data_IF_099614638409
#
_entry.id   IF_099614638409
#
_cell.length_a   1.000
_cell.length_b   1.000
_cell.length_c   1.000
_cell.angle_alpha   90.00
_cell.angle_beta   90.00
_cell.angle_gamma   90.00
#
_symmetry.space_group_name_H-M   'P 1'
#
loop_
_entity.id
_entity.type
_entity.pdbx_description
1 polymer ?
#
# COMPACT_ATOMS: atom_id res chain seq x y z
N UNK A 1 65.48 -23.55 -20.78
CA UNK A 1 66.29 -23.94 -20.15
C UNK A 1 67.56 -23.89 -19.14
N UNK A 2 68.05 -24.75 -17.89
CA UNK A 2 68.25 -24.47 -16.80
C UNK A 2 68.66 -23.00 -15.61
N UNK A 3 68.27 -23.81 -14.48
CA UNK A 3 68.12 -23.34 -13.40
C UNK A 3 69.41 -22.71 -13.04
N UNK A 4 69.25 -21.49 -11.65
CA UNK A 4 69.84 -21.85 -10.68
C UNK A 4 68.81 -21.57 -9.43
N UNK A 5 69.09 -21.32 -8.01
CA UNK A 5 69.13 -22.40 -6.88
C UNK A 5 68.63 -21.46 -5.37
N UNK A 6 68.33 -21.88 -3.96
CA UNK A 6 68.59 -23.51 -3.77
C UNK A 6 67.30 -23.45 -2.74
N UNK A 7 67.36 -24.70 -1.88
CA UNK A 7 66.43 -24.62 -0.95
C UNK A 7 67.18 -25.11 0.94
N UNK A 8 66.77 -25.05 1.78
CA UNK A 8 67.34 -25.45 3.09
C UNK A 8 65.73 -25.98 3.50
N UNK A 9 65.91 -27.00 4.08
CA UNK A 9 64.70 -27.69 5.49
C UNK A 9 65.35 -28.73 5.99
N UNK A 10 65.31 -29.27 7.80
CA UNK A 10 65.20 -30.15 7.98
C UNK A 10 64.36 -30.86 9.36
N UNK A 11 63.29 -31.15 9.88
CA UNK A 11 63.06 -31.50 10.77
C UNK A 11 63.35 -33.01 11.21
N UNK A 12 63.01 -33.35 12.95
CA UNK A 12 62.64 -34.54 13.47
C UNK A 12 62.58 -34.03 15.01
N UNK A 13 61.80 -34.33 16.20
CA UNK A 13 61.62 -35.76 16.70
C UNK A 13 62.36 -36.73 17.54
N UNK A 14 62.08 -36.91 19.41
CA UNK A 14 61.15 -37.27 19.97
C UNK A 14 61.34 -37.31 21.14
N UNK A 15 59.93 -37.05 22.11
CA UNK A 15 59.97 -37.37 23.33
C UNK A 15 60.39 -38.26 24.76
N UNK A 16 60.36 -37.71 26.24
CA UNK A 16 59.49 -38.78 26.86
C UNK A 16 59.29 -37.33 27.91
N UNK A 17 58.42 -37.66 29.37
CA UNK A 17 57.68 -37.59 30.40
C UNK A 17 58.27 -38.18 31.72
N UNK A 18 57.83 -36.76 32.86
CA UNK A 18 57.18 -37.24 34.24
C UNK A 18 56.47 -36.06 34.88
N UNK A 19 55.72 -36.76 35.94
CA UNK A 19 54.55 -35.69 36.57
C UNK A 19 55.38 -35.01 37.75
N UNK A 20 54.67 -33.71 38.43
CA UNK A 20 53.28 -33.58 38.74
C UNK A 20 53.46 -32.36 39.37
N UNK A 21 52.00 -31.55 39.47
CA UNK A 21 51.37 -30.71 40.51
C UNK A 21 50.93 -29.54 40.08
N UNK A 22 49.49 -29.11 40.23
CA UNK A 22 48.84 -28.04 40.70
C UNK A 22 49.32 -26.95 40.20
N UNK A 23 48.87 -25.60 40.06
CA UNK A 23 47.15 -25.39 40.34
C UNK A 23 46.75 -24.32 39.53
N UNK A 24 45.55 -23.97 39.18
CA UNK A 24 44.74 -22.25 39.17
C UNK A 24 44.95 -21.60 37.81
N UNK A 25 43.80 -21.70 37.28
CA UNK A 25 43.08 -21.02 36.28
C UNK A 25 43.91 -19.62 35.47
N UNK A 26 43.48 -19.51 33.98
CA UNK A 26 43.15 -18.49 33.25
C UNK A 26 42.24 -18.96 32.16
N UNK A 27 41.22 -17.70 32.19
CA UNK A 27 40.56 -17.97 31.16
C UNK A 27 41.08 -17.33 29.59
N UNK A 28 40.67 -18.11 28.64
CA UNK A 28 41.17 -17.69 27.55
C UNK A 28 40.50 -15.64 26.87
N UNK A 29 42.03 -15.12 26.53
CA UNK A 29 40.54 -14.19 25.89
C UNK A 29 40.67 -14.38 24.53
N UNK A 30 39.41 -14.08 24.04
CA UNK A 30 39.05 -13.73 22.66
C UNK A 30 38.88 -12.36 22.28
N UNK A 31 39.18 -11.57 21.53
CA UNK A 31 39.02 -10.15 21.60
C UNK A 31 37.09 -9.25 20.51
N UNK A 32 36.90 -9.07 21.81
CA UNK A 32 35.22 -8.56 21.54
C UNK A 32 36.12 -7.06 21.14
N UNK A 33 35.90 -6.85 19.88
CA UNK A 33 36.02 -5.44 19.19
C UNK A 33 34.49 -4.66 19.67
N UNK A 34 34.24 -3.15 20.28
CA UNK A 34 33.57 -2.74 20.31
C UNK A 34 32.59 -2.30 19.41
N UNK A 35 31.58 -2.65 19.17
CA UNK A 35 30.64 -2.91 18.45
C UNK A 35 29.67 -1.67 19.88
N UNK A 36 29.39 -0.43 19.50
CA UNK A 36 28.71 0.67 20.50
C UNK A 36 27.03 0.18 19.73
N UNK A 37 26.93 -0.41 20.90
CA UNK A 37 25.46 -0.61 20.73
C UNK A 37 24.53 0.81 21.04
N UNK A 38 24.47 2.10 19.99
CA UNK A 38 23.52 2.83 20.73
C UNK A 38 22.17 2.04 19.94
N UNK A 39 21.17 1.65 21.76
CA UNK A 39 19.87 1.18 21.48
C UNK A 39 18.93 2.79 20.73
N UNK A 40 18.81 3.03 19.37
CA UNK A 40 17.50 3.37 19.42
C UNK A 40 16.31 3.13 19.70
N UNK A 41 15.11 4.03 20.15
CA UNK A 41 14.02 3.87 20.54
C UNK A 41 13.22 3.09 19.42
N UNK A 42 12.73 2.05 19.94
CA UNK A 42 11.49 1.54 19.30
C UNK A 42 10.30 2.39 19.12
N UNK A 43 10.17 2.82 17.83
CA UNK A 43 9.01 3.57 17.71
C UNK A 43 8.27 2.74 17.10
N UNK A 44 6.68 3.32 17.34
CA UNK A 44 5.70 2.81 16.26
C UNK A 44 6.18 1.78 14.91
N UNK A 45 5.38 1.13 14.87
CA UNK A 45 5.82 0.05 13.23
C UNK A 45 5.44 0.69 12.04
N UNK A 46 6.31 0.75 11.33
CA UNK A 46 6.45 1.97 10.33
C UNK A 46 5.19 1.78 9.29
N UNK A 47 5.02 2.61 9.12
CA UNK A 47 3.42 1.99 7.64
C UNK A 47 4.30 1.64 6.61
N UNK A 48 5.34 2.06 6.21
CA UNK A 48 6.33 1.11 5.15
C UNK A 48 7.37 0.87 5.86
N UNK A 49 7.02 -0.81 5.26
CA UNK A 49 8.34 -1.75 5.19
C UNK A 49 8.69 -2.10 4.19
N UNK A 50 10.17 -2.62 3.63
CA UNK A 50 10.74 -2.83 2.77
C UNK A 50 10.65 -4.52 3.15
N UNK A 51 10.26 -5.09 1.98
CA UNK A 51 10.43 -6.70 1.92
C UNK A 51 11.63 -7.14 1.23
N UNK A 52 12.15 -8.31 2.20
CA UNK A 52 13.22 -9.27 1.86
C UNK A 52 12.59 -10.14 1.08
N UNK A 53 12.65 -10.10 -0.46
CA UNK A 53 12.16 -10.90 -1.36
C UNK A 53 13.01 -11.97 -2.22
N UNK A 54 12.28 -13.30 -2.64
CA UNK A 54 13.59 -14.26 -2.94
C UNK A 54 14.33 -13.81 -4.41
N UNK A 55 15.04 -14.21 -4.81
CA UNK A 55 16.14 -14.29 -6.22
C UNK A 55 15.65 -14.26 -7.51
N UNK A 56 13.99 -14.62 -7.45
CA UNK A 56 13.08 -14.71 -8.75
C UNK A 56 12.30 -13.11 -8.96
N UNK A 57 12.88 -12.24 -7.68
CA UNK A 57 12.01 -10.94 -8.04
C UNK A 57 12.48 -10.91 -9.41
N UNK A 58 11.08 -9.59 -9.94
CA UNK A 58 10.88 -9.03 -11.17
C UNK A 58 12.32 -8.01 -11.31
N UNK A 59 12.85 -7.82 -12.29
CA UNK A 59 13.81 -6.99 -12.95
C UNK A 59 13.07 -5.42 -12.95
N UNK A 60 14.20 -4.57 -13.13
CA UNK A 60 13.85 -2.75 -13.26
C UNK A 60 12.98 -2.94 -13.92
N UNK A 61 11.58 -2.38 -14.05
CA UNK A 61 10.60 -2.29 -14.55
C UNK A 61 9.73 -1.43 -14.62
N UNK A 62 9.09 -0.52 -15.38
CA UNK A 62 8.51 0.72 -15.18
C UNK A 62 7.20 0.77 -16.16
N UNK A 63 5.90 1.50 -16.03
CA UNK A 63 4.70 1.65 -16.27
C UNK A 63 4.26 -0.10 -15.30
N UNK A 64 4.76 -0.51 -14.19
CA UNK A 64 4.22 -1.38 -13.86
C UNK A 64 2.92 -1.03 -13.08
N UNK A 65 1.60 -2.12 -13.25
CA UNK A 65 0.56 -2.58 -12.32
C UNK A 65 0.56 -3.24 -11.71
N UNK A 66 -0.12 -3.41 -10.41
CA UNK A 66 -0.16 -4.54 -9.58
C UNK A 66 -1.42 -4.59 -9.37
N UNK A 67 -2.13 -5.65 -9.60
CA UNK A 67 -3.67 -6.15 -9.27
C UNK A 67 -3.58 -7.31 -8.27
N UNK A 68 -4.60 -7.25 -7.10
CA UNK A 68 -4.42 -8.07 -6.28
C UNK A 68 -5.69 -9.16 -6.48
N UNK A 69 -5.28 -10.94 -6.87
CA UNK A 69 -6.29 -11.39 -6.84
C UNK A 69 -6.86 -12.12 -5.60
N UNK A 70 -7.56 -11.60 -5.97
CA UNK A 70 -8.26 -12.33 -4.54
C UNK A 70 -8.57 -13.89 -4.15
N UNK A 71 -8.92 -14.42 -5.20
CA UNK A 71 -9.40 -15.89 -5.54
C UNK A 71 -8.44 -16.29 -5.06
N UNK A 72 -7.22 -16.55 -5.59
CA UNK A 72 -5.79 -17.45 -6.06
C UNK A 72 -4.93 -16.62 -4.97
N UNK A 73 -5.17 -15.25 -3.98
CA UNK A 73 -4.51 -14.86 -2.72
C UNK A 73 -3.18 -14.81 -3.19
N UNK A 74 -2.62 -13.64 -4.22
CA UNK A 74 -1.45 -13.17 -4.93
C UNK A 74 -1.69 -11.78 -5.28
N UNK A 75 -0.46 -11.00 -5.38
CA UNK A 75 -0.65 -10.10 -5.86
C UNK A 75 0.01 -9.91 -7.42
N UNK A 76 -0.61 -9.97 -8.66
CA UNK A 76 -0.19 -10.32 -10.18
C UNK A 76 0.43 -8.78 -10.45
N UNK A 77 1.57 -8.92 -11.13
CA UNK A 77 2.63 -7.74 -11.61
C UNK A 77 2.69 -8.03 -13.15
N UNK A 78 1.93 -7.11 -13.93
CA UNK A 78 2.08 -6.83 -15.80
C UNK A 78 3.19 -6.07 -15.55
N UNK A 79 4.54 -6.86 -16.00
CA UNK A 79 5.19 -5.81 -16.53
C UNK A 79 5.37 -5.59 -17.93
N UNK A 80 5.24 -3.67 -18.12
CA UNK A 80 4.79 -3.23 -19.05
C UNK A 80 5.96 -2.54 -19.87
N UNK A 81 7.25 -2.59 -19.04
CA UNK A 81 8.12 -2.43 -19.72
C UNK A 81 9.71 -2.24 -19.20
N UNK A 82 11.37 -2.65 -19.17
CA UNK A 82 12.35 -3.49 -18.82
C UNK A 82 13.01 -2.55 -18.81
N UNK A 83 13.37 -1.77 -17.79
CA UNK A 83 14.06 -0.41 -17.73
C UNK A 83 15.64 -1.03 -18.64
N UNK A 84 15.93 -2.11 -18.33
CA UNK A 84 17.61 -2.41 -18.24
C UNK A 84 17.79 -3.06 -19.57
N UNK A 85 16.89 -3.38 -20.25
CA UNK A 85 16.90 -3.59 -21.82
C UNK A 85 16.25 -2.37 -22.89
N UNK A 86 15.56 -1.09 -22.06
CA UNK A 86 14.78 -0.26 -22.33
C UNK A 86 13.72 -0.81 -23.45
N UNK A 87 12.92 -1.95 -23.41
CA UNK A 87 11.71 -2.52 -24.11
C UNK A 87 10.62 -2.68 -23.56
N UNK A 88 9.42 -2.56 -24.05
CA UNK A 88 8.31 -3.55 -23.51
C UNK A 88 8.67 -4.52 -23.34
N UNK A 89 8.48 -4.52 -21.99
CA UNK A 89 7.74 -6.72 -21.80
C UNK A 89 6.62 -6.45 -21.64
N UNK A 90 6.58 -7.97 -21.31
CA UNK A 90 5.30 -8.29 -21.12
C UNK A 90 5.00 -9.52 -20.30
N UNK A 91 5.95 -9.55 -19.21
CA UNK A 91 5.88 -11.01 -18.18
C UNK A 91 5.23 -10.38 -16.94
N UNK A 92 4.43 -11.78 -16.73
CA UNK A 92 3.38 -11.59 -15.42
C UNK A 92 4.47 -12.30 -14.25
N UNK A 93 4.31 -11.93 -13.14
CA UNK A 93 4.83 -12.40 -11.76
C UNK A 93 3.54 -12.32 -10.70
N UNK A 94 3.73 -13.07 -10.09
CA UNK A 94 2.82 -13.22 -8.87
C UNK A 94 4.07 -13.10 -7.60
N UNK A 95 3.41 -12.65 -6.78
CA UNK A 95 3.32 -11.95 -5.77
C UNK A 95 2.68 -13.12 -4.11
N UNK A 96 3.32 -13.91 -3.42
CA UNK A 96 3.33 -14.37 -2.47
C UNK A 96 3.62 -14.22 -0.91
N UNK A 97 2.47 -13.48 -0.75
CA UNK A 97 2.68 -12.88 0.81
C UNK A 97 3.22 -13.25 1.66
N UNK A 98 2.63 -14.58 1.80
CA UNK A 98 2.88 -15.79 2.98
C UNK A 98 4.44 -16.43 2.79
N UNK A 99 4.94 -16.26 1.66
CA UNK A 99 6.36 -16.47 1.50
C UNK A 99 7.28 -15.45 1.04
N UNK A 100 6.84 -14.30 0.90
CA UNK A 100 7.67 -13.16 0.34
C UNK A 100 8.15 -13.28 -0.88
N UNK A 101 7.75 -14.67 -1.74
CA UNK A 101 8.29 -14.75 -2.78
C UNK A 101 7.51 -14.32 -4.64
N UNK A 102 8.25 -14.43 -5.51
CA UNK A 102 8.35 -13.99 -6.45
C UNK A 102 8.14 -14.89 -7.71
N UNK A 103 6.73 -15.28 -8.24
CA UNK A 103 7.48 -16.55 -9.29
C UNK A 103 6.63 -16.12 -10.84
N UNK A 104 7.05 -16.21 -11.98
CA UNK A 104 6.93 -16.18 -13.21
C UNK A 104 5.98 -16.69 -13.46
N UNK A 105 4.48 -16.58 -13.94
CA UNK A 105 3.28 -17.14 -14.33
C UNK A 105 2.86 -17.27 -15.51
N UNK A 106 3.81 -16.08 -16.61
CA UNK A 106 3.62 -16.33 -18.01
C UNK A 106 3.91 -15.12 -18.66
N UNK A 107 3.00 -14.63 -19.86
CA UNK A 107 2.86 -13.37 -20.29
C UNK A 107 1.65 -13.01 -20.90
N UNK A 108 1.66 -11.63 -20.67
CA UNK A 108 0.29 -10.65 -21.62
C UNK A 108 0.57 -10.47 -22.85
N UNK A 109 -0.15 -9.92 -23.69
CA UNK A 109 -0.26 -8.84 -24.76
C UNK A 109 1.14 -8.23 -24.58
N UNK A 110 1.71 -7.52 -25.49
CA UNK A 110 3.02 -7.57 -25.33
C UNK A 110 2.53 -5.74 -25.76
N UNK A 111 1.83 -5.27 -24.63
CA UNK A 111 1.30 -3.85 -24.75
C UNK A 111 1.96 -2.35 -23.47
N UNK A 112 2.59 -1.18 -23.71
CA UNK A 112 2.95 -0.68 -22.49
C UNK A 112 2.21 0.65 -22.25
N UNK A 113 2.29 0.61 -20.69
CA UNK A 113 1.07 2.48 -20.42
C UNK A 113 -0.06 2.51 -20.99
N UNK A 114 -0.68 0.84 -21.05
CA UNK A 114 -2.05 0.92 -21.12
C UNK A 114 -2.35 0.52 -19.60
N UNK A 115 -3.74 0.77 -18.81
CA UNK A 115 -4.18 0.59 -17.54
C UNK A 115 -5.07 -0.67 -17.75
N UNK A 116 -5.01 -1.78 -16.41
CA UNK A 116 -5.97 -2.88 -16.01
C UNK A 116 -6.67 -2.97 -14.45
N UNK A 117 -7.36 -3.52 -14.91
CA UNK A 117 -8.10 -3.92 -13.70
C UNK A 117 -8.77 -4.90 -13.15
N UNK A 118 -8.87 -5.37 -12.07
CA UNK A 118 -9.65 -6.42 -11.16
C UNK A 118 -11.51 -7.02 -11.33
N UNK A 119 -11.95 -7.47 -12.25
CA UNK A 119 -12.89 -7.69 -12.09
C UNK A 119 -13.33 -9.10 -11.39
N UNK A 120 -13.82 -8.82 -9.25
CA UNK A 120 -13.92 -10.00 -8.75
C UNK A 120 -14.75 -10.62 -8.87
N UNK A 121 -15.96 -10.19 -9.39
CA UNK A 121 -17.26 -10.88 -9.78
C UNK A 121 -17.13 -12.32 -11.05
N UNK A 122 -16.40 -12.03 -11.86
CA UNK A 122 -15.95 -12.70 -12.95
C UNK A 122 -14.57 -13.71 -12.77
N UNK A 123 -13.74 -12.96 -12.16
CA UNK A 123 -12.36 -13.66 -11.62
C UNK A 123 -11.80 -13.32 -13.40
N UNK A 124 -11.43 -11.84 -13.74
CA UNK A 124 -11.14 -11.93 -14.81
C UNK A 124 -10.54 -10.58 -14.58
N UNK A 125 -9.14 -10.14 -15.13
CA UNK A 125 -8.30 -8.59 -15.44
C UNK A 125 -8.60 -7.92 -16.81
N UNK A 126 -9.77 -6.88 -16.60
CA UNK A 126 -9.68 -6.12 -17.82
C UNK A 126 -8.28 -5.66 -17.98
N UNK A 127 -7.86 -5.55 -19.35
CA UNK A 127 -6.40 -4.75 -19.62
C UNK A 127 -6.72 -4.30 -21.03
N UNK A 128 -6.86 -2.37 -21.36
CA UNK A 128 -7.16 -1.75 -22.36
C UNK A 128 -6.09 -0.72 -22.69
N UNK A 129 -5.63 -0.54 -23.72
CA UNK A 129 -5.12 0.49 -24.68
C UNK A 129 -3.44 0.44 -24.34
N UNK A 130 -2.79 1.37 -24.56
CA UNK A 130 -1.26 1.31 -24.60
C UNK A 130 -0.70 1.56 -25.72
N UNK A 131 0.53 1.12 -25.81
CA UNK A 131 1.10 0.97 -26.81
C UNK A 131 2.17 -0.30 -27.62
N UNK A 132 1.80 -0.72 -28.79
CA UNK A 132 2.92 -1.84 -28.95
C UNK A 132 3.51 -1.33 -30.36
N UNK A 133 5.01 -2.21 -29.99
CA UNK A 133 6.57 -2.27 -30.82
C UNK A 133 5.44 -2.04 -32.32
N UNK A 134 4.92 -3.59 -32.65
CA UNK A 134 4.28 -3.74 -34.09
C UNK A 134 2.90 -3.27 -34.38
N UNK A 135 2.25 -2.24 -33.78
CA UNK A 135 1.13 -1.91 -33.71
C UNK A 135 0.65 -0.23 -33.73
N UNK A 136 2.16 0.29 -32.77
CA UNK A 136 1.43 1.66 -32.55
C UNK A 136 0.60 1.66 -31.33
N UNK A 137 -0.02 2.79 -31.19
CA UNK A 137 -1.52 2.77 -29.99
C UNK A 137 -2.25 1.73 -30.35
N UNK A 138 -2.39 0.89 -29.26
CA UNK A 138 -3.34 0.24 -29.23
C UNK A 138 -5.16 0.36 -29.01
N UNK A 139 -5.71 -0.71 -29.62
CA UNK A 139 -7.46 -0.19 -29.95
C UNK A 139 -8.29 -0.76 -28.60
N UNK A 140 -7.47 -2.46 -28.33
CA UNK A 140 -7.86 -3.82 -28.07
C UNK A 140 -8.52 -3.85 -26.57
N UNK A 141 -9.59 -3.91 -26.27
CA UNK A 141 -10.13 -4.66 -24.72
C UNK A 141 -9.22 -6.15 -24.77
N UNK A 142 -8.33 -6.34 -24.05
CA UNK A 142 -7.97 -7.70 -23.61
C UNK A 142 -8.56 -8.13 -22.30
N UNK A 143 -8.92 -9.74 -22.08
CA UNK A 143 -9.41 -10.14 -20.95
C UNK A 143 -8.83 -11.47 -20.14
N UNK A 144 -8.11 -11.02 -19.51
CA UNK A 144 -7.40 -12.87 -18.97
C UNK A 144 -8.24 -13.27 -17.97
N UNK A 145 -8.37 -14.33 -18.37
CA UNK A 145 -9.50 -15.71 -17.03
C UNK A 145 -8.67 -15.93 -16.56
N UNK A 146 -8.91 -16.00 -15.18
CA UNK A 146 -7.72 -16.28 -14.39
C UNK A 146 -8.18 -18.21 -13.93
N UNK A 147 -9.36 -18.55 -14.48
CA UNK A 147 -9.68 -19.83 -14.50
C UNK A 147 -9.25 -20.74 -15.15
N UNK A 148 -9.38 -20.13 -16.71
CA UNK A 148 -8.65 -21.06 -17.60
C UNK A 148 -7.23 -20.18 -18.00
N UNK A 149 -6.67 -19.41 -17.25
CA UNK A 149 -5.39 -19.06 -17.44
C UNK A 149 -5.19 -18.41 -19.12
N UNK A 150 -6.06 -18.06 -19.71
CA UNK A 150 -6.13 -17.56 -21.31
C UNK A 150 -6.22 -15.96 -21.35
N UNK A 151 -5.48 -15.34 -22.18
CA UNK A 151 -6.22 -14.32 -23.09
C UNK A 151 -7.08 -14.51 -23.91
N UNK A 152 -8.26 -13.38 -23.88
CA UNK A 152 -8.80 -13.42 -25.08
C UNK A 152 -9.00 -11.89 -25.74
N UNK A 153 -9.35 -11.07 -26.57
CA UNK A 153 -9.73 -9.66 -27.49
C UNK A 153 -11.59 -9.78 -27.39
N UNK A 154 -11.54 -8.98 -27.02
CA UNK A 154 -13.46 -9.02 -27.44
C UNK A 154 -13.77 -7.40 -27.79
N UNK A 155 -13.13 -6.32 -27.26
CA UNK A 155 -13.88 -4.80 -28.08
C UNK A 155 -13.17 -3.73 -28.82
N UNK A 156 -13.05 -3.35 -29.37
CA UNK A 156 -12.50 -2.16 -29.72
C UNK A 156 -12.47 -0.63 -29.86
N UNK A 157 -13.57 -0.22 -28.96
CA UNK A 157 -13.98 1.03 -28.34
C UNK A 157 -12.97 0.75 -27.27
N UNK A 158 -13.22 1.83 -26.25
CA UNK A 158 -13.12 3.56 -26.89
C UNK A 158 -12.34 4.06 -27.71
N UNK A 159 -11.53 3.49 -28.40
CA UNK A 159 -10.71 3.57 -29.50
C UNK A 159 -8.97 4.25 -28.82
N UNK A 160 -7.95 4.33 -29.43
CA UNK A 160 -6.50 4.08 -29.07
C UNK A 160 -6.33 5.10 -28.32
N UNK A 161 -5.58 4.82 -26.87
CA UNK A 161 -5.24 6.03 -25.86
C UNK A 161 -4.05 5.06 -24.75
N UNK A 162 -3.52 6.38 -24.63
CA UNK A 162 -2.79 5.34 -23.16
C UNK A 162 -3.27 6.71 -21.84
N UNK A 163 -1.84 6.37 -20.73
CA UNK A 163 -2.20 7.14 -19.60
C UNK A 163 -3.60 7.13 -19.16
N UNK A 164 -4.79 6.66 -19.33
CA UNK A 164 -6.21 6.97 -19.13
C UNK A 164 -6.23 6.21 -17.66
N UNK A 165 -6.84 6.65 -16.66
CA UNK A 165 -7.44 6.07 -15.53
C UNK A 165 -8.65 4.89 -15.78
N UNK A 166 -8.72 3.71 -14.88
CA UNK A 166 -9.38 2.62 -15.03
C UNK A 166 -9.53 2.07 -13.40
N UNK A 167 -11.10 1.91 -13.36
CA UNK A 167 -11.19 1.45 -11.93
C UNK A 167 -12.23 0.11 -12.18
N UNK A 168 -12.50 -0.73 -10.92
CA UNK A 168 -13.70 -1.29 -10.99
C UNK A 168 -14.88 -0.94 -9.86
N UNK A 169 -15.67 -0.76 -10.74
CA UNK A 169 -17.13 -0.65 -9.70
C UNK A 169 -17.84 -1.85 -8.88
N UNK A 170 -17.61 -2.13 -8.25
CA UNK A 170 -17.89 -3.06 -7.10
C UNK A 170 -19.33 -3.12 -7.44
N UNK A 171 -19.58 -1.70 -7.35
CA UNK A 171 -21.72 -1.53 -6.82
C UNK A 171 -22.65 -2.21 -8.10
N UNK A 172 -21.85 -1.69 -9.36
CA UNK A 172 -22.34 -1.45 -10.87
C UNK A 172 -21.80 -2.68 -11.27
N UNK A 173 -20.34 -3.48 -11.07
CA UNK A 173 -20.09 -4.60 -11.35
C UNK A 173 -19.48 -3.87 -13.30
N UNK A 174 -19.04 -2.94 -13.14
CA UNK A 174 -18.54 -2.15 -14.62
C UNK A 174 -16.86 -1.91 -14.32
N UNK A 175 -16.15 -2.08 -15.57
CA UNK A 175 -14.81 -0.91 -15.50
C UNK A 175 -15.23 0.52 -15.56
N UNK A 176 -15.21 1.47 -14.80
CA UNK A 176 -14.78 2.59 -15.40
C UNK A 176 -13.72 2.85 -15.90
N UNK A 177 -13.26 4.37 -17.21
CA UNK A 177 -12.43 4.69 -17.43
C UNK A 177 -12.71 6.41 -17.99
N UNK A 178 -11.52 6.39 -17.23
CA UNK A 178 -11.35 8.72 -17.85
C UNK A 178 -10.40 8.96 -18.73
N UNK A 179 -10.63 9.31 -19.33
CA UNK A 179 -9.73 9.93 -20.33
C UNK A 179 -8.61 9.08 -21.03
N UNK A 180 -7.55 9.84 -21.22
CA UNK A 180 -6.10 9.40 -21.73
C UNK A 180 -5.63 10.67 -22.79
N UNK A 181 -4.62 10.12 -23.85
CA UNK A 181 -3.94 10.07 -24.77
C UNK A 181 -3.56 9.56 -25.85
N UNK A 182 -3.28 9.85 -26.95
CA UNK A 182 -2.62 9.40 -28.07
C UNK A 182 -1.84 10.45 -28.93
N UNK A 183 -1.48 9.80 -29.84
CA UNK A 183 -0.72 10.59 -31.25
C UNK A 183 -1.04 10.23 -32.36
N UNK A 184 -1.80 10.86 -33.36
CA UNK A 184 -2.50 10.57 -34.33
C UNK A 184 -1.83 11.80 -35.49
N UNK A 185 -1.38 11.72 -36.76
CA UNK A 185 -0.61 11.88 -37.38
C UNK A 185 0.70 12.65 -37.07
N UNK A 186 1.16 12.34 -35.95
CA UNK A 186 2.75 13.04 -35.21
C UNK A 186 1.97 14.32 -34.35
N UNK A 187 0.39 14.57 -34.52
CA UNK A 187 -0.38 15.17 -33.20
C UNK A 187 -0.79 14.70 -32.22
N UNK A 188 -0.81 15.53 -30.86
CA UNK A 188 -1.20 14.66 -29.94
C UNK A 188 -2.60 15.16 -29.99
N UNK A 189 -3.38 14.27 -29.41
CA UNK A 189 -4.80 14.16 -28.75
C UNK A 189 -4.71 13.54 -27.60
N UNK A 190 -5.94 14.28 -26.47
CA UNK A 190 -6.87 14.07 -25.37
C UNK A 190 -7.67 13.77 -25.49
N UNK A 191 -7.95 13.11 -24.17
CA UNK A 191 -9.39 12.61 -24.06
C UNK A 191 -9.65 12.85 -22.97
N UNK A 192 -10.79 13.51 -22.57
CA UNK A 192 -11.74 14.01 -21.46
C UNK A 192 -13.16 13.50 -21.52
N UNK A 193 -12.97 12.37 -22.09
CA UNK A 193 -14.72 11.17 -21.92
C UNK A 193 -14.57 9.96 -20.80
N UNK A 194 -15.80 9.64 -20.63
CA UNK A 194 -15.79 8.72 -19.17
C UNK A 194 -16.66 7.79 -20.31
N UNK A 195 -16.41 6.24 -19.97
CA UNK A 195 -16.65 4.75 -20.31
C UNK A 195 -16.80 3.94 -19.16
N UNK A 196 -17.97 3.23 -19.59
CA UNK A 196 -18.25 1.89 -18.49
C UNK A 196 -17.84 0.98 -19.86
N UNK A 197 -17.13 -0.34 -19.03
CA UNK A 197 -17.02 -1.63 -19.91
C UNK A 197 -18.07 -2.52 -19.07
N UNK A 198 -19.11 -2.86 -19.71
CA UNK A 198 -19.72 -4.31 -18.48
C UNK A 198 -18.87 -5.73 -19.17
N UNK A 199 -17.78 -6.20 -18.28
CA UNK A 199 -17.13 -7.52 -18.74
C UNK A 199 -18.41 -8.97 -18.89
N UNK A 200 -19.55 -9.10 -18.51
CA UNK A 200 -20.36 -10.00 -18.70
C UNK A 200 -20.91 -10.08 -20.64
N UNK A 201 -20.87 -8.47 -20.92
CA UNK A 201 -21.60 -8.80 -22.28
C UNK A 201 -20.53 -8.06 -23.66
N UNK A 202 -19.20 -7.64 -22.55
CA UNK A 202 -18.22 -7.48 -23.46
C UNK A 202 -18.01 -6.30 -24.45
N UNK A 203 -19.01 -5.16 -23.97
CA UNK A 203 -19.24 -3.74 -24.31
C UNK A 203 -18.76 -2.63 -23.90
N UNK A 204 -18.46 -1.68 -24.38
CA UNK A 204 -17.93 -0.58 -23.65
C UNK A 204 -19.39 0.42 -24.14
N UNK A 205 -19.65 1.69 -22.77
CA UNK A 205 -20.74 2.74 -23.27
C UNK A 205 -20.04 3.82 -23.00
N UNK A 206 -20.40 4.84 -23.80
CA UNK A 206 -20.05 6.40 -23.50
C UNK A 206 -21.06 6.93 -23.04
N UNK A 207 -20.45 7.41 -21.66
CA UNK A 207 -21.27 7.77 -20.60
C UNK A 207 -22.08 9.50 -20.67
N UNK A 208 -20.93 10.30 -21.59
CA UNK A 208 -21.09 11.78 -22.00
C UNK A 208 -21.71 12.07 -20.04
N UNK A 209 -20.66 12.37 -19.56
CA UNK A 209 -21.15 13.23 -17.94
C UNK A 209 -20.94 14.91 -18.82
N UNK A 210 -22.23 15.46 -18.06
CA UNK A 210 -21.98 17.13 -18.25
C UNK A 210 -20.90 17.80 -17.67
N UNK A 211 -20.63 17.17 -16.87
CA UNK A 211 -19.21 18.00 -15.63
C UNK A 211 -18.09 17.05 -15.94
N UNK A 212 -16.90 17.51 -16.58
CA UNK A 212 -15.76 16.51 -16.25
C UNK A 212 -14.26 17.18 -15.68
N UNK A 213 -13.82 16.30 -15.24
CA UNK A 213 -12.62 16.93 -14.86
C UNK A 213 -11.42 17.76 -15.75
N UNK A 214 -10.49 18.66 -15.24
CA UNK A 214 -9.53 19.73 -15.90
C UNK A 214 -8.48 19.20 -15.60
N UNK A 215 -8.60 18.35 -16.10
CA UNK A 215 -7.25 16.78 -16.12
C UNK A 215 -7.32 15.52 -17.30
N UNK A 216 -6.46 15.11 -18.40
CA UNK A 216 -6.94 14.51 -19.61
C UNK A 216 -6.04 12.91 -19.05
N UNK A 217 -5.42 13.10 -18.56
CA UNK A 217 -4.37 11.53 -18.49
C UNK A 217 -3.24 12.13 -17.63
N UNK A 218 -2.58 10.48 -16.98
CA UNK A 218 -1.76 10.43 -15.64
C UNK A 218 -2.31 10.63 -14.17
N UNK A 219 -3.57 10.91 -14.36
CA UNK A 219 -4.08 11.04 -12.98
C UNK A 219 -4.42 9.46 -12.01
N UNK A 220 -4.61 10.36 -10.68
CA UNK A 220 -4.25 9.62 -9.42
C UNK A 220 -5.54 8.63 -9.38
N UNK A 221 -6.16 7.73 -9.24
CA UNK A 221 -7.27 7.49 -9.31
C UNK A 221 -7.67 5.90 -8.54
N UNK A 222 -8.63 5.45 -7.92
CA UNK A 222 -9.16 4.34 -7.47
C UNK A 222 -10.82 4.68 -7.33
N UNK A 223 -11.18 3.59 -6.97
CA UNK A 223 -12.74 3.00 -6.16
C UNK A 223 -12.89 3.15 -4.97
N UNK A 224 -13.53 4.35 -4.70
CA UNK A 224 -14.39 4.12 -2.71
C UNK A 224 -15.41 3.12 -3.16
N UNK A 225 -14.82 2.17 -2.17
CA UNK A 225 -16.14 1.47 -2.17
C UNK A 225 -17.25 1.39 -1.53
N UNK A 226 -17.07 2.59 -0.02
CA UNK A 226 -18.08 2.96 0.73
C UNK A 226 -18.87 3.65 -0.27
N UNK A 227 -18.44 4.59 -0.85
CA UNK A 227 -19.52 5.74 -1.01
C UNK A 227 -19.52 5.67 -2.82
N UNK A 228 -18.82 4.51 -3.05
CA UNK A 228 -19.34 4.31 -4.58
C UNK A 228 -19.00 5.39 -5.26
N UNK A 229 -17.39 6.22 -5.51
CA UNK A 229 -17.23 6.94 -6.25
C UNK A 229 -16.22 6.67 -7.11
N UNK A 230 -15.79 6.68 -7.64
CA UNK A 230 -14.53 6.44 -8.58
C UNK A 230 -13.51 8.03 -8.25
N UNK A 231 -12.80 7.82 -7.79
CA UNK A 231 -11.76 9.07 -6.67
C UNK A 231 -11.05 9.37 -8.06
N UNK A 232 -10.53 10.11 -8.03
CA UNK A 232 -9.67 11.30 -9.39
C UNK A 232 -8.78 12.54 -8.76
N UNK A 233 -7.45 12.21 -8.38
CA UNK A 233 -6.36 13.52 -7.83
C UNK A 233 -5.56 13.99 -8.88
N UNK A 234 -5.57 14.71 -9.30
CA UNK A 234 -3.91 15.68 -10.00
C UNK A 234 -4.18 14.61 -11.60
N UNK A 235 -2.79 15.07 -11.95
CA UNK A 235 -2.72 14.38 -13.20
C UNK A 235 -2.10 15.85 -14.33
N UNK A 236 -2.73 16.06 -15.63
CA UNK A 236 -1.99 17.01 -16.45
C UNK A 236 -3.44 17.12 -17.70
N UNK A 237 -3.15 19.00 -17.81
CA UNK A 237 -4.11 19.29 -18.69
C UNK A 237 -3.22 19.40 -20.14
N UNK A 238 -1.96 19.22 -20.34
CA UNK A 238 -1.05 19.45 -21.13
C UNK A 238 -1.13 18.63 -22.93
N UNK A 239 -2.16 19.80 -22.92
CA UNK A 239 -2.51 19.42 -24.72
C UNK A 239 -1.29 19.17 -25.98
N UNK A 240 0.11 19.96 -24.88
CA UNK A 240 0.94 20.39 -25.73
C UNK A 240 2.39 19.75 -25.86
N UNK A 241 2.64 18.19 -25.77
CA UNK A 241 3.63 17.10 -26.07
C UNK A 241 5.17 17.23 -25.00
N UNK A 242 5.00 18.34 -24.09
CA UNK A 242 6.22 18.04 -23.32
C UNK A 242 6.36 17.31 -22.69
N UNK A 243 7.86 16.42 -22.99
CA UNK A 243 8.36 16.17 -22.40
C UNK A 243 8.75 16.10 -20.50
N UNK A 244 8.03 16.98 -20.54
CA UNK A 244 8.00 17.56 -18.56
C UNK A 244 6.40 18.36 -19.08
N UNK A 245 5.06 17.28 -18.76
CA UNK A 245 3.90 18.08 -18.41
C UNK A 245 4.31 19.00 -17.24
N UNK A 246 3.03 19.84 -16.86
CA UNK A 246 2.55 20.29 -15.70
C UNK A 246 1.56 19.81 -14.97
N UNK A 247 1.83 19.20 -13.49
CA UNK A 247 1.40 18.90 -12.72
C UNK A 247 0.14 19.99 -12.40
N UNK A 248 -0.81 19.02 -11.88
CA UNK A 248 -2.22 19.21 -11.37
C UNK A 248 -2.59 18.93 -10.34
N UNK A 249 -3.19 19.38 -9.41
CA UNK A 249 -3.65 19.01 -7.97
C UNK A 249 -5.20 19.01 -8.44
N UNK A 250 -6.25 18.78 -7.40
CA UNK A 250 -7.77 19.19 -7.37
C UNK A 250 -8.28 17.77 -7.32
N UNK A 251 -9.16 17.48 -6.55
CA UNK A 251 -9.73 15.84 -5.99
C UNK A 251 -11.25 15.89 -6.61
N UNK A 252 -11.29 15.38 -7.65
CA UNK A 252 -13.09 14.70 -8.07
C UNK A 252 -13.25 13.57 -7.65
N UNK A 253 -14.74 13.38 -8.05
CA UNK A 253 -15.31 12.03 -7.77
C UNK A 253 -16.47 12.00 -9.20
N UNK A 254 -16.78 10.71 -9.59
CA UNK A 254 -17.41 10.54 -10.22
C UNK A 254 -18.42 9.24 -9.45
N UNK A 255 -19.64 9.71 -9.77
CA UNK A 255 -20.81 9.09 -9.46
C UNK A 255 -21.51 8.12 -10.74
N UNK A 256 -21.09 6.78 -10.82
CA UNK A 256 -21.86 5.98 -12.10
C UNK A 256 -23.66 6.31 -12.07
N UNK A 257 -23.67 6.00 -10.70
CA UNK A 257 -25.82 6.08 -10.63
C UNK A 257 -26.03 7.67 -11.33
N UNK A 258 -25.67 8.92 -11.28
CA UNK A 258 -26.01 10.34 -11.63
C UNK A 258 -25.23 10.59 -12.80
N UNK A 259 -24.51 9.75 -13.23
CA UNK A 259 -23.68 10.22 -15.01
C UNK A 259 -23.09 11.44 -14.11
N UNK A 260 -22.30 11.69 -13.33
CA UNK A 260 -22.03 13.34 -12.91
C UNK A 260 -20.20 13.22 -12.20
N UNK A 261 -19.35 13.92 -12.91
CA UNK A 261 -18.49 14.16 -11.86
C UNK A 261 -18.43 15.13 -11.29
N UNK A 262 -18.11 15.46 -9.67
CA UNK A 262 -18.07 16.80 -9.29
C UNK A 262 -16.59 16.77 -8.65
N UNK A 263 -16.01 18.41 -9.11
CA UNK A 263 -14.93 18.55 -8.10
C UNK A 263 -15.13 18.82 -7.07
N UNK A 264 -14.46 18.35 -5.43
CA UNK A 264 -14.76 18.14 -4.30
C UNK A 264 -14.54 19.17 -3.52
N UNK A 265 -12.98 20.18 -4.27
CA UNK A 265 -12.87 21.67 -3.43
C UNK A 265 -12.28 20.57 -1.99
N UNK A 266 -11.43 19.71 -1.81
CA UNK A 266 -10.90 18.87 -0.84
C UNK A 266 -10.17 19.80 0.08
N UNK A 267 -10.18 19.74 1.28
CA UNK A 267 -9.41 20.84 1.94
C UNK A 267 -7.80 19.74 1.98
N UNK A 268 -6.65 20.62 2.60
CA UNK A 268 -5.33 19.92 2.62
C UNK A 268 -4.95 19.01 1.39
N UNK A 269 -5.11 19.34 0.29
CA UNK A 269 -4.97 18.35 -0.57
C UNK A 269 -3.21 18.50 -0.95
N UNK A 270 -2.86 16.90 -1.25
CA UNK A 270 -1.56 17.18 -1.78
C UNK A 270 -0.93 18.09 -2.59
N UNK A 271 0.17 18.24 -3.23
CA UNK A 271 1.02 19.27 -4.01
C UNK A 271 0.87 18.69 -5.33
N UNK A 272 0.44 19.83 -5.93
CA UNK A 272 0.27 19.03 -7.87
C UNK A 272 0.77 18.14 -7.89
N UNK A 273 0.44 16.63 -8.93
CA UNK A 273 1.08 15.82 -9.48
C UNK A 273 0.65 14.96 -10.03
N UNK A 274 1.13 14.12 -10.95
CA UNK A 274 0.91 13.04 -11.39
C UNK A 274 1.87 11.46 -11.84
N UNK A 275 0.96 10.47 -12.11
CA UNK A 275 1.65 9.33 -12.14
C UNK A 275 2.19 8.80 -10.98
N UNK A 276 1.49 8.85 -9.76
CA UNK A 276 1.44 8.86 -8.50
C UNK A 276 0.94 6.71 -8.21
N UNK A 277 -0.03 6.41 -7.50
CA UNK A 277 -0.53 5.37 -7.45
C UNK A 277 -1.70 5.78 -6.56
N UNK A 278 -2.86 5.30 -6.28
CA UNK A 278 -4.10 5.04 -4.95
C UNK A 278 -4.50 3.80 -5.16
N UNK A 279 -4.99 3.55 -3.70
CA UNK A 279 -5.60 2.38 -3.46
C UNK A 279 -6.38 2.83 -2.22
N UNK A 280 -7.78 1.81 -2.00
CA UNK A 280 -8.30 2.09 -1.04
C UNK A 280 -8.76 0.87 0.16
N UNK A 281 -8.58 1.58 1.37
CA UNK A 281 -8.75 0.54 2.28
C UNK A 281 -10.20 0.55 2.60
N UNK A 282 -10.44 -0.41 2.63
CA UNK A 282 -12.09 -0.79 3.02
C UNK A 282 -12.49 -1.22 4.49
N UNK A 283 -11.66 -1.17 5.54
CA UNK A 283 -11.52 -1.02 7.29
C UNK A 283 -11.61 0.28 7.85
N UNK A 284 -10.57 1.24 7.27
CA UNK A 284 -10.58 2.32 7.73
C UNK A 284 -11.31 3.50 6.84
N UNK A 285 -12.22 3.01 5.17
CA UNK A 285 -12.73 3.87 4.80
C UNK A 285 -12.10 4.99 3.92
N UNK A 286 -11.20 4.44 3.55
CA UNK A 286 -10.14 6.10 2.97
C UNK A 286 -9.38 5.49 1.78
N UNK A 287 -9.47 6.58 0.99
CA UNK A 287 -8.23 6.19 -0.09
C UNK A 287 -6.77 6.80 0.43
N UNK A 288 -5.59 6.10 -0.03
CA UNK A 288 -4.73 6.62 -0.10
C UNK A 288 -3.80 6.90 -1.76
N UNK A 289 -2.91 7.67 -1.51
CA UNK A 289 -2.07 7.99 -2.83
C UNK A 289 -0.48 8.50 -2.08
N UNK A 290 0.22 7.31 -2.93
CA UNK A 290 1.39 7.66 -2.53
C UNK A 290 2.31 8.27 -3.75
N UNK A 291 3.29 8.97 -3.85
CA UNK A 291 4.42 9.62 -4.50
C UNK A 291 4.04 10.17 -5.60
N UNK A 292 4.84 10.22 -6.89
CA UNK A 292 3.93 10.78 -8.02
C UNK A 292 4.97 12.00 -8.45
N UNK A 293 4.66 12.30 -9.73
CA UNK A 293 6.32 13.47 -10.50
C UNK A 293 5.26 14.48 -10.21
N UNK A 294 5.67 15.82 -9.06
CA UNK A 294 5.53 16.84 -8.64
C UNK A 294 5.92 17.92 -9.43
N UNK A 295 7.07 18.25 -10.55
CA UNK A 295 8.03 18.70 -10.97
C UNK A 295 8.52 18.09 -12.18
N UNK A 296 9.59 18.68 -12.89
CA UNK A 296 10.47 17.89 -14.24
C UNK A 296 11.04 16.73 -13.97
N UNK A 297 12.03 16.38 -12.17
CA UNK A 297 13.17 15.20 -11.93
C UNK A 297 12.37 15.24 -10.55
N UNK A 298 11.57 15.99 -10.18
CA UNK A 298 10.70 15.72 -8.64
C UNK A 298 10.11 14.79 -8.86
N UNK A 299 10.08 13.72 -7.38
CA UNK A 299 9.10 12.62 -7.42
C UNK A 299 8.93 13.02 -5.70
N UNK A 300 7.70 12.54 -5.45
CA UNK A 300 7.23 12.63 -3.95
C UNK A 300 7.47 11.50 -3.65
N UNK A 301 8.19 11.30 -2.32
CA UNK A 301 8.33 10.23 -1.30
C UNK A 301 6.78 10.01 -0.59
N UNK A 302 5.80 11.51 -0.18
CA UNK A 302 4.92 11.80 0.39
C UNK A 302 3.68 10.21 0.40
N UNK A 303 3.52 9.88 1.66
CA UNK A 303 1.92 9.30 1.68
C UNK A 303 1.10 10.01 2.24
N UNK A 304 -0.11 10.16 1.82
CA UNK A 304 -1.93 11.02 1.82
C UNK A 304 -2.73 9.77 2.04
N UNK A 305 -3.39 10.26 2.95
CA UNK A 305 -4.93 9.80 3.17
C UNK A 305 -5.92 10.80 2.55
N UNK A 306 -6.96 10.55 1.97
CA UNK A 306 -8.08 10.90 1.22
C UNK A 306 -9.39 10.24 1.99
N UNK A 307 -10.10 11.12 3.07
CA UNK A 307 -11.35 10.67 3.78
C UNK A 307 -12.61 11.41 2.94
N UNK A 308 -13.11 10.84 1.85
CA UNK A 308 -14.29 11.16 1.24
C UNK A 308 -15.79 11.75 2.01
N UNK A 309 -15.93 10.50 3.01
CA UNK A 309 -17.02 11.42 4.12
C UNK A 309 -16.87 12.62 4.71
N UNK A 310 -15.35 13.16 5.00
CA UNK A 310 -15.23 14.16 5.46
C UNK A 310 -14.93 15.70 4.36
N UNK A 311 -14.37 14.93 3.25
CA UNK A 311 -13.57 15.59 2.27
C UNK A 311 -12.02 16.27 2.95
N UNK A 312 -11.57 15.27 3.79
CA UNK A 312 -10.40 15.74 4.17
C UNK A 312 -9.15 15.10 3.51
N UNK A 313 -8.16 15.56 2.94
CA UNK A 313 -6.45 15.07 2.91
C UNK A 313 -5.92 15.14 4.08
N UNK A 314 -5.13 14.52 4.10
CA UNK A 314 -4.39 13.77 5.30
C UNK A 314 -2.79 13.60 5.36
N UNK A 315 -1.76 14.22 5.14
CA UNK A 315 -0.85 13.70 4.94
C UNK A 315 -0.32 12.54 6.03
N UNK A 316 0.51 11.15 5.63
CA UNK A 316 1.02 10.15 6.44
C UNK A 316 2.11 10.22 6.25
N UNK A 317 2.68 10.61 7.86
CA UNK A 317 3.69 10.16 8.64
C UNK A 317 4.58 8.80 8.62
N UNK A 318 5.66 9.15 8.05
CA UNK A 318 6.24 7.29 7.80
C UNK A 318 7.97 7.91 8.37
N UNK A 319 8.63 7.45 9.29
CA UNK A 319 10.15 7.46 9.21
C UNK A 319 10.92 6.66 8.49
N UNK A 320 10.26 5.62 7.88
CA UNK A 320 10.28 5.01 6.70
C UNK A 320 9.78 5.00 5.90
N UNK A 321 9.98 4.60 4.36
CA UNK A 321 9.23 5.16 2.95
C UNK A 321 9.72 4.72 2.02
N UNK A 322 9.59 4.11 1.13
CA UNK A 322 9.91 4.10 -0.81
C UNK A 322 10.61 5.28 -1.29
N UNK A 323 11.72 5.72 -1.83
CA UNK A 323 12.18 6.93 -2.05
C UNK A 323 11.15 7.01 -3.23
N UNK A 324 10.89 8.11 -3.90
CA UNK A 324 9.98 9.25 -4.60
C UNK A 324 9.87 8.99 -6.01
N UNK A 325 8.93 8.34 -6.34
CA UNK A 325 8.62 7.53 -7.80
C UNK A 325 7.90 7.69 -8.34
N UNK A 326 7.80 7.28 -9.64
CA UNK A 326 6.44 7.30 -10.60
C UNK A 326 6.32 5.93 -11.16
N UNK A 327 5.60 5.21 -12.29
CA UNK A 327 5.48 4.93 -12.71
C UNK A 327 5.50 3.06 -12.80
N UNK A 328 5.40 3.04 -11.37
CA UNK A 328 5.21 1.62 -10.32
C UNK A 328 3.86 1.36 -10.14
N UNK A 329 3.73 -0.04 -9.50
CA UNK A 329 2.76 -0.73 -9.57
C UNK A 329 2.23 -0.82 -8.05
N UNK A 330 0.81 -0.43 -7.43
CA UNK A 330 0.68 -0.46 -6.09
C UNK A 330 -0.80 -1.31 -6.13
N UNK A 331 -1.20 -2.05 -5.19
CA UNK A 331 -2.05 -2.50 -5.20
C UNK A 331 -2.75 -3.24 -4.00
N UNK A 332 -3.83 -3.12 -3.39
CA UNK A 332 -4.23 -3.86 -1.72
C UNK A 332 -4.34 -4.57 -1.75
N UNK A 333 -3.72 -5.55 -1.43
CA UNK A 333 -4.20 -7.25 -0.64
C UNK A 333 -5.38 -7.03 0.30
N UNK A 334 -6.70 -7.23 0.10
CA UNK A 334 -7.46 -7.59 1.00
C UNK A 334 -7.66 -8.50 2.09
N UNK A 335 -6.74 -9.39 1.78
CA UNK A 335 -7.05 -10.77 2.76
C UNK A 335 -5.81 -10.53 4.07
N UNK A 336 -4.50 -9.74 3.25
CA UNK A 336 -3.61 -9.28 4.33
C UNK A 336 -3.69 -7.80 5.13
N UNK A 337 -4.89 -6.97 4.53
CA UNK A 337 -5.23 -5.69 4.77
C UNK A 337 -3.86 -4.53 4.71
N UNK A 338 -3.21 -4.66 4.04
CA UNK A 338 -1.93 -4.21 3.29
C UNK A 338 -1.97 -3.58 1.90
N UNK A 339 -1.13 -2.57 1.24
CA UNK A 339 -0.53 -2.30 0.26
C UNK A 339 0.75 -2.95 -0.08
N UNK A 340 0.57 -3.65 -1.27
CA UNK A 340 2.30 -3.89 -2.08
C UNK A 340 2.69 -2.65 -3.34
N UNK A 341 3.80 -2.49 -3.08
CA UNK A 341 4.78 -2.04 -4.12
C UNK A 341 5.05 -2.43 -4.40
N UNK A 342 5.52 -1.99 -6.10
CA UNK A 342 6.84 -2.54 -6.50
C UNK A 342 6.95 -1.83 -7.49
N UNK A 343 8.16 -1.73 -8.09
CA UNK A 343 8.97 -1.16 -9.73
C UNK A 343 9.54 0.24 -9.31
N UNK A 344 10.43 0.55 -9.94
CA UNK A 344 11.36 1.90 -10.16
C UNK A 344 12.20 2.15 -9.12
N UNK A 345 12.77 2.60 -9.08
CA UNK A 345 14.24 2.94 -8.24
C UNK A 345 14.88 1.89 -7.24
N UNK A 346 16.05 0.94 -8.04
CA UNK A 346 16.48 -0.13 -7.08
C UNK A 346 15.40 -1.36 -7.21
N UNK A 347 14.23 -1.27 -7.68
CA UNK A 347 12.68 -2.19 -7.37
C UNK A 347 12.70 -3.14 -6.56
N UNK A 348 12.81 -2.91 -5.03
CA UNK A 348 12.67 -3.78 -4.23
C UNK A 348 11.08 -3.61 -3.85
N UNK A 349 10.68 -4.93 -3.20
CA UNK A 349 8.88 -4.88 -2.79
C UNK A 349 8.76 -4.30 -1.46
N UNK A 350 7.84 -3.40 -1.54
CA UNK A 350 7.41 -2.81 -0.27
C UNK A 350 6.06 -3.02 0.31
N UNK A 351 5.76 -2.77 1.66
CA UNK A 351 4.54 -3.24 2.43
C UNK A 351 3.71 -1.83 2.73
N UNK A 352 3.06 -1.27 2.40
CA UNK A 352 2.24 -0.54 3.54
C UNK A 352 1.01 -1.25 4.18
N UNK A 353 1.01 -1.46 5.42
CA UNK A 353 -0.21 -1.37 6.51
C UNK A 353 -1.02 -0.21 6.64
N UNK A 354 -1.83 -0.23 6.65
CA UNK A 354 -2.94 1.10 6.68
C UNK A 354 -3.27 1.26 8.20
N UNK A 355 -2.62 1.56 8.71
CA UNK A 355 -2.69 1.61 10.35
C UNK A 355 -3.82 2.81 10.37
N UNK A 356 -4.90 2.91 11.37
CA UNK A 356 -5.73 3.93 11.88
C UNK A 356 -4.93 4.96 11.95
N UNK A 357 -5.27 5.74 11.03
CA UNK A 357 -4.36 7.24 10.91
C UNK A 357 -5.30 8.39 12.36
N UNK A 358 -4.04 8.17 13.39
CA UNK A 358 -4.50 8.95 14.38
C UNK A 358 -3.84 10.38 13.98
N UNK A 359 -4.60 10.83 13.90
CA UNK A 359 -3.83 12.49 13.61
C UNK A 359 -3.10 12.59 15.03
N UNK A 360 -1.97 13.13 14.74
CA UNK A 360 -0.65 13.11 15.52
C UNK A 360 -0.63 14.21 16.65
N UNK A 361 -1.91 13.59 17.70
CA UNK A 361 -1.98 14.02 19.22
C UNK A 361 -2.60 13.07 19.65
N UNK A 362 -2.06 11.79 19.93
CA UNK A 362 -2.25 10.74 21.35
C UNK A 362 -1.44 10.35 20.91
N UNK A 363 -1.23 8.43 22.40
CA UNK A 363 -0.47 8.70 22.64
C UNK A 363 0.32 6.94 22.00
N UNK A 364 1.61 6.96 21.55
CA UNK A 364 2.55 5.69 20.61
C UNK A 364 2.07 4.54 21.69
N UNK A 365 2.11 3.68 20.44
CA UNK A 365 2.24 2.06 21.08
C UNK A 365 3.34 1.98 21.52
N UNK A 366 3.83 2.05 22.92
CA UNK A 366 5.03 1.24 23.46
C UNK A 366 4.71 0.09 23.80
N UNK A 367 5.15 -0.92 23.19
CA UNK A 367 4.79 -2.47 24.03
C UNK A 367 5.45 -2.23 25.79
N UNK A 368 4.38 -2.18 26.78
CA UNK A 368 4.39 -1.98 28.07
C UNK A 368 4.69 -3.83 28.38
N UNK A 369 5.78 -3.96 28.17
CA UNK A 369 6.12 -4.87 28.97
C UNK A 369 6.20 -4.82 30.69
N UNK A 370 5.09 -5.08 31.47
CA UNK A 370 5.11 -4.91 32.89
C UNK A 370 5.32 -6.00 33.75
N UNK A 371 6.61 -6.77 34.09
CA UNK A 371 6.43 -7.16 35.28
C UNK A 371 6.86 -6.26 35.90
N UNK A 372 5.70 -6.28 37.43
CA UNK A 372 5.71 -5.87 38.58
C UNK A 372 4.35 -6.16 39.54
N UNK A 373 4.53 -6.47 40.94
CA UNK A 373 3.89 -6.84 41.71
C UNK A 373 3.10 -5.95 42.16
N UNK A 374 2.57 -5.24 41.77
CA UNK A 374 1.20 -4.23 42.28
C UNK A 374 0.02 -3.68 41.28
N UNK A 375 -0.80 -4.59 41.32
CA UNK A 375 -1.98 -4.20 41.34
C UNK A 375 -2.99 -2.64 40.57
N UNK A 376 -2.25 -2.19 39.86
CA UNK A 376 -2.85 -1.11 38.70
C UNK A 376 -2.53 -1.07 37.35
N UNK A 377 -3.44 -0.91 36.84
CA UNK A 377 -3.44 -0.74 35.08
C UNK A 377 -3.64 0.86 34.54
N UNK A 378 -2.90 1.50 33.96
CA UNK A 378 -2.91 2.70 33.67
C UNK A 378 -3.36 2.59 31.46
N UNK A 379 -4.36 2.70 31.46
CA UNK A 379 -3.81 3.37 30.08
C UNK A 379 -4.55 4.34 29.82
N UNK A 380 -3.57 4.60 28.42
CA UNK A 380 -3.95 6.44 28.09
C UNK A 380 -4.24 6.28 27.07
N UNK A 381 -5.93 6.24 27.19
CA UNK A 381 -7.23 6.77 26.37
C UNK A 381 -7.34 8.31 25.89
N UNK A 382 -8.16 8.84 24.57
CA UNK A 382 -8.26 10.19 24.17
C UNK A 382 -9.64 9.70 23.31
N UNK A 383 -10.82 10.17 24.15
CA UNK A 383 -12.34 9.67 23.75
C UNK A 383 -12.74 11.26 23.67
N UNK A 384 -13.13 11.68 22.45
CA UNK A 384 -13.85 12.69 22.68
C UNK A 384 -15.17 12.80 23.04
N UNK A 385 -15.65 14.20 24.08
CA UNK A 385 -17.06 14.24 24.54
C UNK A 385 -17.85 12.92 25.50
N UNK A 386 -17.51 11.76 26.20
CA UNK A 386 -16.78 11.36 26.88
C UNK A 386 -17.22 12.14 28.62
N UNK A 387 -17.86 11.37 29.11
CA UNK A 387 -17.78 12.32 30.61
C UNK A 387 -17.17 10.88 32.10
N UNK A 388 -17.70 9.71 31.31
CA UNK A 388 -17.45 8.27 32.45
C UNK A 388 -16.96 7.47 31.66
N UNK A 389 -16.23 6.54 32.13
CA UNK A 389 -15.96 5.03 32.05
C UNK A 389 -16.75 4.46 32.52
N UNK A 390 -16.87 3.09 32.08
CA UNK A 390 -17.21 1.89 32.78
C UNK A 390 -16.04 0.58 32.53
N UNK A 391 -15.50 -0.15 33.72
CA UNK A 391 -15.04 -1.17 33.32
C UNK A 391 -15.26 -2.38 33.82
N UNK A 392 -15.55 -3.00 32.52
CA UNK A 392 -15.89 -4.72 32.96
C UNK A 392 -14.84 -6.06 32.96
N UNK A 393 -14.73 -7.21 33.94
CA UNK A 393 -14.24 -8.24 33.77
C UNK A 393 -15.18 -9.05 33.84
N UNK A 394 -14.40 -9.66 33.06
CA UNK A 394 -15.32 -11.26 32.68
C UNK A 394 -17.05 -10.91 32.28
N UNK A 395 -17.43 -9.39 31.49
CA UNK A 395 -18.92 -9.30 31.64
C UNK A 395 -19.31 -8.59 32.63
N UNK A 396 -19.18 -8.93 33.83
CA UNK A 396 -18.90 -7.91 35.14
C UNK A 396 -18.31 -6.53 35.61
N UNK A 397 -19.64 -5.94 35.66
CA UNK A 397 -19.10 -4.33 35.65
C UNK A 397 -18.19 -4.21 37.15
N UNK A 398 -16.75 -3.51 37.45
CA UNK A 398 -15.66 -3.50 38.54
C UNK A 398 -15.85 -2.22 38.61
N UNK A 399 -15.68 -0.58 37.72
CA UNK A 399 -15.93 -0.29 38.00
C UNK A 399 -16.47 1.16 37.25
N UNK A 400 -17.05 2.18 37.61
CA UNK A 400 -17.97 3.13 36.82
C UNK A 400 -16.83 4.82 37.49
N UNK A 401 -16.35 5.54 36.66
CA UNK A 401 -15.52 6.38 36.85
C UNK A 401 -15.42 8.00 36.02
N UNK A 402 -15.16 9.22 36.72
CA UNK A 402 -15.20 10.23 35.69
C UNK A 402 -14.56 10.19 34.39
N UNK A 403 -14.59 10.42 33.62
CA UNK A 403 -13.30 10.62 32.70
C UNK A 403 -13.14 11.90 32.47
N UNK A 404 -12.27 12.82 32.55
CA UNK A 404 -11.60 13.52 32.23
C UNK A 404 -10.11 13.45 31.31
N UNK A 405 -10.35 13.85 30.18
CA UNK A 405 -9.63 13.40 28.46
C UNK A 405 -7.95 12.73 29.49
N UNK A 406 -7.60 12.00 29.07
CA UNK A 406 -5.95 11.43 29.78
C UNK A 406 -6.65 9.77 30.30
N UNK A 407 -5.22 9.66 31.00
CA UNK A 407 -5.46 8.23 31.56
C UNK A 407 -6.73 7.62 32.35
N UNK A 408 -7.07 6.83 31.70
CA UNK A 408 -7.64 5.78 32.77
C UNK A 408 -6.81 5.06 33.09
N UNK A 409 -6.96 4.67 34.46
CA UNK A 409 -6.63 4.33 35.93
C UNK A 409 -7.22 3.20 36.63
N UNK A 410 -6.94 2.05 36.46
CA UNK A 410 -7.71 0.76 37.18
C UNK A 410 -7.13 0.23 38.43
N UNK A 411 -7.74 0.24 39.65
CA UNK A 411 -6.84 -0.59 40.10
C UNK A 411 -7.53 -1.58 40.77
N UNK A 412 -6.46 -3.09 39.55
CA UNK A 412 -6.76 -4.21 39.69
C UNK A 412 -6.44 -4.44 40.79
N UNK A 413 -7.02 -5.06 41.91
CA UNK A 413 -6.21 -5.47 42.98
C UNK A 413 -5.98 -7.35 42.74
N UNK A 414 -5.45 -7.32 43.82
CA UNK A 414 -4.83 -8.44 43.89
C UNK A 414 -5.39 -9.80 43.52
N UNK A 415 -6.80 -9.99 43.73
CA UNK A 415 -7.92 -11.02 43.15
C UNK A 415 -7.56 -10.86 42.10
N UNK A 416 -7.21 -9.92 41.49
CA UNK A 416 -7.15 -10.05 39.63
C UNK A 416 -5.61 -9.95 38.58
N UNK A 417 -4.20 -10.24 39.92
CA UNK A 417 -3.15 -10.21 38.95
C UNK A 417 -2.80 -11.58 38.65
N UNK A 418 -3.70 -12.69 38.06
CA UNK A 418 -3.75 -13.46 37.62
C UNK A 418 -4.28 -13.59 35.76
N UNK A 419 -4.81 -12.47 35.81
CA UNK A 419 -4.59 -12.23 34.20
C UNK A 419 -3.95 -11.38 33.71
N UNK A 420 -3.70 -11.62 31.73
CA UNK A 420 -2.87 -10.48 31.36
C UNK A 420 -3.57 -9.64 30.46
N UNK A 421 -3.38 -8.48 30.54
CA UNK A 421 -4.04 -7.21 30.05
C UNK A 421 -3.29 -6.01 29.22
N UNK A 422 -3.16 -7.34 27.98
CA UNK A 422 -2.56 -6.88 27.05
C UNK A 422 -3.17 -6.92 25.77
N UNK A 423 -3.01 -6.22 24.18
CA UNK A 423 -3.81 -6.66 23.34
C UNK A 423 -5.21 -6.23 23.13
N UNK A 424 -5.43 -5.17 23.57
CA UNK A 424 -6.69 -4.42 23.82
C UNK A 424 -7.36 -4.08 21.96
N UNK A 425 -8.43 -4.79 21.79
CA UNK A 425 -9.06 -5.02 20.30
C UNK A 425 -10.20 -3.30 20.47
N UNK A 426 -9.67 -1.94 19.53
CA UNK A 426 -10.52 -1.25 19.78
C UNK A 426 -11.49 -1.52 18.79
N UNK A 427 -13.39 -1.92 19.74
CA UNK A 427 -14.16 -1.81 18.83
C UNK A 427 -15.36 -1.16 17.80
N UNK A 428 -15.22 -0.18 18.54
CA UNK A 428 -15.40 1.48 17.97
C UNK A 428 -14.72 2.15 19.12
N UNK A 429 -15.21 4.00 18.30
CA UNK A 429 -14.58 5.06 19.83
C UNK A 429 -15.06 4.71 21.02
N UNK A 430 -15.94 4.26 21.37
CA UNK A 430 -16.44 4.07 22.76
C UNK A 430 -15.95 2.94 23.82
N UNK A 431 -15.47 1.88 23.01
CA UNK A 431 -15.46 0.46 23.46
C UNK A 431 -13.74 0.26 22.93
N UNK A 432 -12.74 -0.37 23.93
CA UNK A 432 -11.93 -1.45 24.19
C UNK A 432 -11.92 -2.62 24.61
N UNK A 433 -11.29 -3.46 23.94
CA UNK A 433 -11.67 -5.00 24.93
C UNK A 433 -10.42 -6.03 24.55
N UNK A 434 -10.08 -6.88 25.78
CA UNK A 434 -9.40 -7.67 25.85
C UNK A 434 -9.84 -8.81 25.75
N UNK A 435 -9.29 -10.00 26.20
CA UNK A 435 -9.58 -11.48 26.59
C UNK A 435 -10.12 -11.76 27.79
N UNK A 436 -10.15 -10.74 28.71
CA UNK A 436 -11.02 -10.71 30.16
C UNK A 436 -11.62 -9.07 30.65
N UNK A 437 -10.89 -8.30 30.01
CA UNK A 437 -11.10 -6.67 30.49
C UNK A 437 -11.85 -5.93 28.83
N UNK A 438 -13.09 -5.14 29.29
CA UNK A 438 -13.70 -4.31 28.45
C UNK A 438 -13.58 -3.04 29.00
N UNK A 439 -13.28 -2.10 28.17
CA UNK A 439 -13.86 -0.25 28.70
C UNK A 439 -14.83 0.17 27.99
N UNK A 440 -15.81 0.93 28.63
CA UNK A 440 -16.85 1.73 27.75
C UNK A 440 -16.85 3.17 28.34
N UNK A 441 -16.56 3.85 27.04
CA UNK A 441 -17.01 5.20 26.99
C UNK A 441 -18.29 6.07 27.37
N UNK A 442 -18.61 6.59 27.99
CA UNK A 442 -19.85 7.24 27.71
C UNK A 442 -20.46 8.49 27.94
N UNK A 443 -21.31 9.46 27.94
CA UNK A 443 -21.23 10.51 27.15
C UNK A 443 -22.80 10.93 28.00
N UNK A 444 -22.74 11.94 28.31
CA UNK A 444 -24.11 12.75 29.08
C UNK A 444 -25.10 12.52 27.82
N UNK A 445 -24.56 12.62 26.84
CA UNK A 445 -25.84 12.23 25.77
C UNK A 445 -26.47 11.07 25.32
N UNK A 446 -25.76 10.33 25.67
CA UNK A 446 -26.17 8.42 25.71
C UNK A 446 -26.94 7.93 26.73
N UNK A 447 -27.03 8.51 27.91
CA UNK A 447 -27.61 8.44 28.87
C UNK A 447 -29.17 8.82 29.03
N UNK A 448 -29.29 9.16 27.82
CA UNK A 448 -31.02 9.71 27.59
C UNK A 448 -31.46 8.74 26.72
N UNK A 449 -31.12 7.56 25.90
CA UNK A 449 -31.54 6.79 25.46
C UNK A 449 -31.21 5.20 26.23
N UNK A 450 -32.56 5.18 27.28
CA UNK A 450 -32.74 4.09 28.04
C UNK A 450 -33.94 3.88 27.66
#
# INVERSE_FOLDING_TARGET
MRLKFSIIVLLLLIAITPQMSEAISSPINSEISNIKNQSQPRGSEPNWQELNTSSSQPGSTGGNYLVYDSFNKKTILFSQFDSATSRYSNRIHAFDHVTNSWTQHGSHPNQGSGNLVFDPLLKKVIFYGGSSISNGYVTDTHIFDLATNTWEKTANNPGARLNHAMVYDTKNNVTLLYGGKVTIDGLWETFDDTWAFNSQTNNWTKLNPSNKPDVYFHTNHVYDQKHNKFILFGGTDDYGGSWNPVAKGGTWAYDFTLNTWTKLNSTNEPSPRLNGKMFYDPILEKSFLFGGRTGAYDYSNETWSFDYASNVWTQVESDISPSGRSDFGLSYDSDQQVAILHGKASDPTWQFTPQALHSVDGPNQANYQYKSNNASLSLNVTIQNATTYDAYLNNELIETTNYQNGTVNLNLTSIYSNFSYSNFTIINYTKYENTNLTILFNSEENTRLS
#
